data_IF_471350276090
#
_entry.id   IF_471350276090
#
_cell.length_a   1.000
_cell.length_b   1.000
_cell.length_c   1.000
_cell.angle_alpha   90.00
_cell.angle_beta   90.00
_cell.angle_gamma   90.00
#
_symmetry.space_group_name_H-M   'P 1'
#
loop_
_entity.id
_entity.type
_entity.pdbx_description
1 polymer ?
#
# COMPACT_ATOMS: atom_id res chain seq x y z
N UNK A 1 -18.86 28.24 25.80
CA UNK A 1 -18.42 27.59 24.68
C UNK A 1 -17.54 28.53 23.90
N UNK A 2 -16.23 27.35 24.17
CA UNK A 2 -14.89 27.49 23.46
C UNK A 2 -15.03 26.87 22.03
N UNK A 3 -14.74 27.54 20.84
CA UNK A 3 -14.52 26.76 19.70
C UNK A 3 -13.88 25.96 19.62
N UNK A 4 -14.48 24.80 18.93
CA UNK A 4 -13.39 23.39 18.62
C UNK A 4 -12.81 24.02 17.48
N UNK A 5 -11.10 24.05 17.93
CA UNK A 5 -9.98 23.79 17.02
C UNK A 5 -10.51 22.69 16.12
N UNK A 6 -11.03 23.17 14.77
CA UNK A 6 -10.89 21.94 13.63
C UNK A 6 -9.63 21.93 13.56
N UNK A 7 -9.02 21.11 13.76
CA UNK A 7 -7.33 20.36 12.95
C UNK A 7 -7.63 20.19 11.57
N UNK A 8 -7.35 20.53 10.45
CA UNK A 8 -7.79 20.74 9.53
C UNK A 8 -6.54 19.31 9.36
N UNK A 9 -6.80 18.01 8.81
CA UNK A 9 -5.88 17.04 8.44
C UNK A 9 -5.05 17.67 7.61
N UNK A 10 -3.31 18.08 7.97
CA UNK A 10 -2.80 18.61 6.91
C UNK A 10 -2.24 17.20 5.76
N UNK A 11 -2.79 17.60 4.55
CA UNK A 11 -2.72 16.90 3.65
C UNK A 11 -1.28 16.65 3.07
N UNK A 12 -0.77 15.46 3.68
CA UNK A 12 0.42 15.44 3.56
C UNK A 12 1.12 14.78 2.53
N UNK A 13 1.73 15.10 1.37
CA UNK A 13 1.82 14.57 0.54
C UNK A 13 3.22 13.62 1.26
N UNK A 14 2.86 11.97 0.45
CA UNK A 14 4.03 11.36 1.12
C UNK A 14 5.43 11.54 0.55
N UNK A 15 6.26 11.59 1.35
CA UNK A 15 7.39 11.82 0.96
C UNK A 15 8.04 10.87 -0.01
N UNK A 16 9.28 10.96 -0.36
CA UNK A 16 10.07 9.95 -1.66
C UNK A 16 9.99 8.38 -1.44
N UNK A 17 10.41 8.31 -0.23
CA UNK A 17 10.20 6.74 0.20
C UNK A 17 9.37 5.88 0.59
N UNK A 18 8.21 6.93 1.12
CA UNK A 18 6.95 6.43 1.26
C UNK A 18 5.97 6.30 0.15
N UNK A 19 6.34 6.94 -0.63
CA UNK A 19 5.59 6.88 -2.38
C UNK A 19 5.67 5.83 -2.77
N UNK A 20 7.43 5.42 -3.42
CA UNK A 20 7.88 4.64 -3.67
C UNK A 20 7.62 2.89 -2.85
N UNK A 21 7.65 2.56 -1.43
CA UNK A 21 7.07 1.62 -1.06
C UNK A 21 5.37 1.71 -1.09
N UNK A 22 4.51 2.77 -1.21
CA UNK A 22 3.01 2.39 -1.76
C UNK A 22 2.90 2.07 -3.28
N UNK A 23 4.10 2.39 -4.18
CA UNK A 23 4.20 1.65 -5.13
C UNK A 23 4.23 0.45 -5.54
N UNK A 24 5.15 0.37 -4.57
CA UNK A 24 5.72 -1.53 -4.69
C UNK A 24 4.29 -2.19 -3.95
N UNK A 25 3.32 -2.00 -2.94
CA UNK A 25 2.46 -2.66 -2.00
C UNK A 25 1.54 -2.43 -3.82
N UNK A 26 1.30 -1.58 -4.44
CA UNK A 26 0.21 -1.72 -5.66
C UNK A 26 0.17 -2.13 -6.01
N UNK A 27 1.65 -2.52 -7.00
CA UNK A 27 2.11 -3.60 -8.04
C UNK A 27 1.82 -4.97 -7.95
N UNK A 28 2.30 -4.89 -5.83
CA UNK A 28 1.90 -6.63 -5.70
C UNK A 28 0.73 -6.86 -5.64
N UNK A 29 -0.43 -6.01 -5.10
CA UNK A 29 -2.18 -6.14 -5.35
C UNK A 29 -2.47 -6.43 -6.91
N UNK A 30 -1.76 -5.35 -7.78
CA UNK A 30 -1.98 -5.67 -9.31
C UNK A 30 -1.70 -6.64 -9.72
N UNK A 31 -0.28 -7.78 -9.15
CA UNK A 31 0.12 -8.98 -9.66
C UNK A 31 -1.05 -10.23 -9.20
N UNK A 32 -1.23 -9.86 -7.89
CA UNK A 32 -1.92 -10.90 -6.87
C UNK A 32 -3.26 -10.63 -7.96
N UNK A 33 -3.87 -9.97 -8.76
CA UNK A 33 -5.19 -10.06 -10.05
C UNK A 33 -4.56 -10.52 -10.74
N UNK A 34 -3.77 -9.95 -11.99
CA UNK A 34 -3.16 -10.91 -12.90
C UNK A 34 -2.16 -12.00 -12.75
N UNK A 35 -1.75 -12.62 -11.85
CA UNK A 35 -1.57 -14.11 -12.12
C UNK A 35 -1.28 -14.60 -10.80
N UNK A 36 -2.17 -14.10 -9.41
CA UNK A 36 -2.18 -14.64 -8.56
C UNK A 36 -1.56 -14.80 -7.46
N UNK A 37 -1.38 -15.64 -6.38
CA UNK A 37 -0.65 -15.43 -5.34
C UNK A 37 0.42 -15.00 -5.13
N UNK A 38 1.78 -14.33 -4.34
CA UNK A 38 2.73 -14.04 -4.41
C UNK A 38 3.37 -15.20 -4.20
N UNK A 39 4.86 -15.55 -5.50
CA UNK A 39 5.55 -16.87 -4.71
C UNK A 39 6.91 -15.80 -4.20
N UNK A 40 7.47 -17.08 -3.25
CA UNK A 40 8.69 -16.28 -2.58
C UNK A 40 9.86 -16.38 -2.76
N UNK A 41 10.87 -15.65 -2.79
CA UNK A 41 10.88 -14.58 -2.07
C UNK A 41 10.41 -13.35 -2.61
N UNK A 42 9.89 -12.11 -2.13
CA UNK A 42 8.99 -10.90 -2.53
C UNK A 42 10.27 -9.92 -1.54
N UNK A 43 10.99 -10.00 -1.44
CA UNK A 43 12.27 -8.95 -0.36
C UNK A 43 11.54 -7.67 -0.39
N UNK A 44 11.46 -6.76 -1.66
CA UNK A 44 10.73 -5.46 -1.80
C UNK A 44 9.25 -5.24 -1.11
N UNK A 45 8.62 -6.44 -1.34
CA UNK A 45 7.81 -6.46 -0.71
C UNK A 45 7.62 -6.37 1.11
N UNK A 46 8.04 -7.11 1.21
CA UNK A 46 8.50 -7.30 3.00
C UNK A 46 9.04 -5.78 3.43
N UNK A 47 10.09 -5.49 2.56
CA UNK A 47 10.91 -4.28 3.11
C UNK A 47 10.08 -2.91 3.41
N UNK A 48 8.96 -2.86 2.10
CA UNK A 48 7.95 -1.93 1.97
C UNK A 48 7.03 -1.86 3.37
N UNK A 49 6.46 -3.05 3.27
CA UNK A 49 5.80 -3.13 4.77
C UNK A 49 6.36 -2.99 6.06
N UNK A 50 7.49 -3.24 6.06
CA UNK A 50 8.11 -2.93 7.56
C UNK A 50 8.38 -1.54 7.04
N UNK A 51 8.78 -0.87 6.65
CA UNK A 51 9.15 0.48 6.38
C UNK A 51 7.95 1.62 6.73
N UNK A 52 6.84 1.11 6.36
CA UNK A 52 5.79 1.66 6.13
C UNK A 52 4.84 1.65 7.90
N UNK A 53 5.16 0.66 8.12
CA UNK A 53 4.73 0.01 9.40
C UNK A 53 5.50 0.78 10.54
N UNK A 54 7.14 0.57 10.68
CA UNK A 54 7.44 2.08 11.19
C UNK A 54 7.26 3.50 11.59
N UNK A 55 6.92 3.83 10.15
CA UNK A 55 6.11 5.48 10.08
C UNK A 55 4.94 5.35 10.43
N UNK A 56 4.35 4.35 10.83
CA UNK A 56 2.76 4.42 11.24
C UNK A 56 2.76 4.77 13.17
N UNK A 57 1.97 5.98 13.21
CA UNK A 57 2.48 6.19 15.15
C UNK A 57 0.91 5.40 15.65
N UNK A 58 -0.17 4.42 15.21
CA UNK A 58 -0.88 3.89 15.39
C UNK A 58 0.06 2.53 16.14
N UNK A 59 0.73 2.34 15.76
CA UNK A 59 1.30 0.77 16.06
C UNK A 59 0.81 -0.04 16.25
N UNK A 60 -0.14 0.15 15.31
CA UNK A 60 -1.12 -1.18 14.67
C UNK A 60 -0.41 -2.11 13.66
N UNK A 61 -0.07 -3.38 14.13
CA UNK A 61 0.74 -4.05 12.52
C UNK A 61 -0.57 -5.02 12.27
N UNK A 62 -1.96 -4.92 12.25
CA UNK A 62 -2.92 -5.74 11.63
C UNK A 62 -2.90 -5.64 10.40
N UNK A 63 -3.07 -4.22 9.65
CA UNK A 63 -3.21 -3.99 8.22
C UNK A 63 -2.02 -4.53 7.35
N UNK A 64 -0.73 -4.52 7.82
CA UNK A 64 0.35 -4.97 7.33
C UNK A 64 0.68 -6.46 7.41
N UNK A 65 0.46 -7.09 8.50
CA UNK A 65 0.53 -8.71 8.56
C UNK A 65 -0.76 -9.29 7.89
N UNK A 66 -2.24 -8.41 7.57
CA UNK A 66 -3.05 -9.20 6.68
C UNK A 66 -2.74 -8.87 5.07
N UNK A 67 -2.20 -7.77 4.98
CA UNK A 67 -2.16 -7.81 3.67
C UNK A 67 -0.79 -8.68 3.24
N UNK A 68 0.33 -8.48 4.08
CA UNK A 68 0.95 -9.49 3.67
C UNK A 68 0.63 -11.03 3.49
N UNK A 69 -0.58 -11.86 3.97
CA UNK A 69 -0.84 -13.10 3.79
C UNK A 69 -1.65 -12.79 2.74
N UNK A 70 -2.60 -12.05 2.59
CA UNK A 70 -3.81 -11.83 1.45
C UNK A 70 -2.64 -11.77 0.46
N UNK A 71 -1.64 -11.38 -0.03
CA UNK A 71 -0.77 -11.13 -1.22
C UNK A 71 -0.03 -12.38 -0.88
N UNK A 72 0.10 -13.55 -0.26
CA UNK A 72 0.75 -14.51 -0.39
C UNK A 72 -0.53 -16.30 -0.22
N UNK A 73 -1.67 -15.35 -0.28
CA UNK A 73 -3.08 -16.12 -0.58
C UNK A 73 -2.79 -17.09 0.28
N UNK A 74 -2.47 -16.35 2.00
CA UNK A 74 -2.48 -17.54 3.13
C UNK A 74 -3.70 -16.79 4.15
N UNK A 75 -4.35 -15.77 3.54
CA UNK A 75 -5.35 -15.46 4.38
C UNK A 75 -7.00 -16.39 4.16
N UNK A 76 -7.40 -15.92 4.90
CA UNK A 76 -8.57 -16.88 5.23
C UNK A 76 -9.96 -16.19 4.17
N UNK A 77 -9.49 -15.46 3.37
CA UNK A 77 -10.39 -14.90 2.10
C UNK A 77 -9.96 -16.10 1.15
N UNK A 78 -11.36 -16.31 0.75
CA UNK A 78 -11.78 -16.63 -1.01
C UNK A 78 -11.00 -16.27 -1.87
N UNK A 79 -10.43 -16.80 -2.60
CA UNK A 79 -9.49 -16.43 -3.80
C UNK A 79 -9.99 -15.12 -4.99
N UNK A 80 -11.48 -15.57 -4.93
CA UNK A 80 -12.35 -14.26 -5.97
C UNK A 80 -12.24 -12.96 -5.28
N UNK A 81 -11.98 -13.14 -3.83
CA UNK A 81 -12.23 -11.81 -2.99
C UNK A 81 -10.90 -11.18 -2.38
N UNK A 82 -10.01 -11.87 -2.72
CA UNK A 82 -8.80 -11.56 -2.15
C UNK A 82 -7.89 -10.42 -3.04
N UNK A 83 -8.19 -9.81 -4.23
CA UNK A 83 -8.08 -8.72 -4.39
C UNK A 83 -8.34 -7.36 -4.13
N UNK A 84 -9.87 -7.33 -3.75
CA UNK A 84 -10.75 -6.50 -3.20
C UNK A 84 -9.95 -6.14 -1.97
N UNK A 85 -9.44 -7.71 -1.01
CA UNK A 85 -9.22 -7.42 0.73
C UNK A 85 -7.76 -6.97 0.76
N UNK A 86 -7.29 -6.67 -0.24
CA UNK A 86 -5.91 -6.74 -0.67
C UNK A 86 -6.02 -5.06 -0.51
N UNK A 87 -6.55 -4.82 -1.68
CA UNK A 87 -7.22 -3.10 -1.38
C UNK A 87 -7.40 -2.28 -0.59
N UNK A 88 -8.34 -3.00 0.36
CA UNK A 88 -8.95 -2.68 1.57
C UNK A 88 -7.82 -2.48 2.52
N UNK A 89 -6.76 -3.33 2.74
CA UNK A 89 -5.71 -3.22 3.87
C UNK A 89 -4.79 -2.50 3.12
N UNK A 90 -4.53 -2.05 1.91
CA UNK A 90 -3.74 -0.75 1.33
C UNK A 90 -4.54 0.45 2.19
N UNK A 91 -5.54 0.64 1.55
CA UNK A 91 -6.53 1.71 1.80
C UNK A 91 -6.55 2.57 3.28
N UNK A 92 -6.49 0.95 4.48
CA UNK A 92 -5.96 1.59 5.55
C UNK A 92 -4.41 1.27 6.03
N UNK A 93 -4.15 0.93 5.44
CA UNK A 93 -2.41 1.36 5.72
C UNK A 93 -2.35 2.46 5.12
N UNK A 94 -2.57 3.15 3.99
CA UNK A 94 -2.33 4.68 3.47
C UNK A 94 -2.94 5.22 4.69
N UNK A 95 -4.13 5.28 5.05
CA UNK A 95 -4.95 5.80 6.38
C UNK A 95 -4.39 6.28 7.32
N UNK A 96 -3.40 4.91 7.77
CA UNK A 96 -2.70 4.88 9.35
C UNK A 96 -1.37 5.61 9.21
N UNK A 97 -0.81 5.56 8.20
CA UNK A 97 0.61 6.44 7.83
C UNK A 97 0.05 8.05 7.52
N UNK A 98 -1.02 8.35 7.67
CA UNK A 98 -1.07 9.98 7.10
C UNK A 98 -1.44 10.50 5.81
N UNK A 99 -1.37 9.11 4.75
CA UNK A 99 -1.26 9.15 2.93
C UNK A 99 -3.03 9.59 2.83
N UNK A 100 -3.24 10.37 2.01
CA UNK A 100 -4.44 10.41 1.25
C UNK A 100 -4.63 9.48 -0.05
N UNK A 101 -5.61 8.67 0.14
CA UNK A 101 -5.45 8.32 -1.48
C UNK A 101 -7.08 8.35 -2.08
N UNK A 102 -6.50 9.68 -2.74
CA UNK A 102 -7.14 10.29 -3.82
C UNK A 102 -6.59 9.89 -5.63
N UNK A 103 -7.49 10.67 -6.47
CA UNK A 103 -6.87 10.41 -7.68
C UNK A 103 -5.45 10.61 -8.10
N UNK A 104 -4.99 11.77 -7.69
CA UNK A 104 -3.64 12.20 -7.55
C UNK A 104 -2.89 11.06 -7.30
N UNK A 105 -2.79 10.57 -6.57
CA UNK A 105 -2.05 9.58 -5.93
C UNK A 105 -1.78 8.13 -6.64
N UNK A 106 -3.06 7.61 -7.39
CA UNK A 106 -3.56 6.94 -8.04
C UNK A 106 -2.95 7.03 -9.55
N UNK A 107 -2.87 8.39 -9.70
CA UNK A 107 -2.38 8.74 -11.03
C UNK A 107 -1.00 8.65 -10.78
N UNK A 108 -0.25 9.20 -9.85
CA UNK A 108 1.23 9.37 -10.05
C UNK A 108 1.81 7.65 -9.82
N UNK A 109 1.10 6.91 -9.29
CA UNK A 109 1.85 5.98 -8.94
C UNK A 109 1.45 4.68 -10.35
N UNK A 110 0.34 5.22 -10.97
CA UNK A 110 0.40 4.62 -12.42
C UNK A 110 1.63 4.82 -13.28
N UNK A 111 1.59 6.30 -13.50
CA UNK A 111 2.88 7.05 -13.81
C UNK A 111 4.04 6.44 -13.96
N UNK A 112 4.80 6.17 -12.81
CA UNK A 112 5.60 5.50 -12.27
C UNK A 112 6.25 4.05 -12.72
N UNK A 113 5.11 2.99 -12.97
CA UNK A 113 4.79 2.14 -13.23
C UNK A 113 5.24 2.23 -14.65
N UNK A 114 4.48 2.94 -15.27
CA UNK A 114 4.36 2.84 -16.93
C UNK A 114 5.79 3.34 -17.31
N UNK A 115 6.92 3.94 -16.19
CA UNK A 115 7.98 4.55 -16.63
C UNK A 115 9.37 3.76 -16.46
N UNK A 116 8.71 2.12 -16.42
CA UNK A 116 10.17 1.08 -16.40
C UNK A 116 10.55 1.54 -17.66
N UNK A 117 12.13 1.19 -16.96
CA UNK A 117 13.16 1.77 -18.26
C UNK A 117 12.98 0.66 -18.94
N UNK A 118 12.78 1.34 -20.29
CA UNK A 118 13.25 -0.17 -21.70
C UNK A 118 14.28 -0.55 -21.58
N UNK A 119 14.92 -1.87 -20.98
CA UNK A 119 16.03 -2.57 -20.99
C UNK A 119 16.69 -2.18 -22.41
N UNK A 120 17.69 -1.19 -22.40
CA UNK A 120 18.48 -1.17 -23.27
C UNK A 120 18.87 -2.56 -24.26
N UNK A 121 18.07 -3.04 -25.37
CA UNK A 121 18.86 -4.68 -25.72
C UNK A 121 20.48 -4.38 -26.49
#
# INVERSE_FOLDING_TARGET
MTRGHLVKPTVSKPNRTTFIALVVLDDAIRNLQAVGPLKQPQHGVRLALAYLYSTCLSKNRDPFDTLWLTLLGRDRQPPDFRVTWAGTQFARICQDIGVRQDIELGEAMARLRTDKPATSS
#
